data_IF_563212755454
#
_entry.id   IF_563212755454
#
_cell.length_a   1.000
_cell.length_b   1.000
_cell.length_c   1.000
_cell.angle_alpha   90.00
_cell.angle_beta   90.00
_cell.angle_gamma   90.00
#
_symmetry.space_group_name_H-M   'P 1'
#
loop_
_entity.id
_entity.type
_entity.pdbx_description
1 polymer ?
#
# COMPACT_ATOMS: atom_id res chain seq x y z
N UNK A 1 11.90 5.56 -10.67
CA UNK A 1 12.33 4.76 -9.56
C UNK A 1 11.31 5.66 -8.52
N UNK A 2 10.81 4.65 -7.69
CA UNK A 2 9.83 4.36 -6.69
C UNK A 2 8.87 5.26 -6.57
N UNK A 3 8.48 5.85 -7.86
CA UNK A 3 6.75 6.41 -7.41
C UNK A 3 5.93 5.34 -7.64
N UNK A 4 5.48 4.32 -7.72
CA UNK A 4 4.84 2.92 -7.77
C UNK A 4 4.82 2.77 -6.50
N UNK A 5 5.65 2.43 -5.42
CA UNK A 5 5.57 2.54 -3.89
C UNK A 5 5.10 3.30 -3.12
N UNK A 6 5.33 4.65 -3.18
CA UNK A 6 4.82 5.96 -2.90
C UNK A 6 3.82 5.97 -3.05
N UNK A 7 3.16 5.73 -4.16
CA UNK A 7 1.85 6.33 -5.21
C UNK A 7 0.92 5.10 -4.61
N UNK A 8 1.21 3.73 -4.41
CA UNK A 8 0.55 2.23 -3.83
C UNK A 8 0.54 3.24 -2.03
N UNK A 9 1.61 3.64 -1.30
CA UNK A 9 1.34 3.62 -0.11
C UNK A 9 0.82 5.10 0.46
N UNK A 10 0.16 5.90 -0.81
CA UNK A 10 -0.47 7.32 -0.22
C UNK A 10 -2.25 6.49 -0.36
N UNK A 11 -2.15 6.04 -1.55
CA UNK A 11 -3.39 5.42 -2.08
C UNK A 11 -3.96 4.34 -0.83
N UNK A 12 -3.44 3.53 -0.12
CA UNK A 12 -3.67 2.99 0.95
C UNK A 12 -3.63 3.33 2.23
N UNK A 13 -3.30 4.66 2.31
CA UNK A 13 -3.59 5.62 3.57
C UNK A 13 -4.51 6.13 3.43
N UNK A 14 -5.08 6.84 2.47
CA UNK A 14 -6.19 7.40 2.05
C UNK A 14 -7.42 6.43 2.01
N UNK A 15 -7.39 5.31 1.69
CA UNK A 15 -8.53 4.16 1.30
C UNK A 15 -8.60 4.36 3.33
N UNK A 16 -7.62 3.76 4.22
CA UNK A 16 -7.85 3.58 5.62
C UNK A 16 -8.12 4.74 6.33
N UNK A 17 -8.05 5.51 5.67
CA UNK A 17 -8.81 7.29 6.58
C UNK A 17 -10.35 7.16 6.33
N UNK A 18 -10.45 6.91 4.89
CA UNK A 18 -11.83 7.04 4.35
C UNK A 18 -12.45 5.59 4.92
N UNK A 19 -12.13 4.49 5.03
CA UNK A 19 -13.18 3.56 5.73
C UNK A 19 -13.26 3.80 6.79
N UNK A 20 -12.22 4.48 7.39
CA UNK A 20 -12.69 5.10 9.22
C UNK A 20 -14.16 5.91 9.33
N UNK A 21 -13.70 6.54 7.94
CA UNK A 21 -14.96 8.04 8.01
C UNK A 21 -16.06 7.43 7.51
N UNK A 22 -16.44 6.13 6.77
CA UNK A 22 -17.37 5.57 6.59
C UNK A 22 -18.22 4.83 7.66
N UNK A 23 -17.05 4.37 8.52
CA UNK A 23 -17.45 3.54 9.52
C UNK A 23 -17.92 3.96 11.01
N UNK A 24 -17.45 5.36 10.94
CA UNK A 24 -18.18 6.00 11.95
C UNK A 24 -19.36 6.51 11.70
N UNK A 25 -19.24 7.42 10.27
CA UNK A 25 -20.87 7.76 9.90
C UNK A 25 -21.88 6.60 10.42
N UNK A 26 -21.87 5.88 9.51
CA UNK A 26 -22.68 4.08 9.48
C UNK A 26 -22.42 4.17 10.95
N UNK A 27 -22.11 4.07 11.99
CA UNK A 27 -22.50 4.06 13.32
C UNK A 27 -22.73 4.97 13.75
N UNK A 28 -23.49 5.92 13.11
CA UNK A 28 -24.37 7.51 13.60
C UNK A 28 -23.13 8.61 14.49
N UNK A 29 -21.59 8.03 14.79
CA UNK A 29 -20.75 8.65 15.61
C UNK A 29 -20.25 10.03 14.89
N UNK A 30 -20.06 10.95 15.89
CA UNK A 30 -19.55 12.19 15.14
C UNK A 30 -17.87 11.83 14.65
N UNK A 31 -17.73 12.66 13.73
CA UNK A 31 -16.74 12.80 12.75
C UNK A 31 -15.80 13.67 13.12
N UNK A 32 -15.38 12.93 14.39
CA UNK A 32 -14.05 13.44 15.25
C UNK A 32 -12.92 13.92 14.34
N UNK A 33 -11.93 14.80 14.53
CA UNK A 33 -11.13 15.05 13.71
C UNK A 33 -9.66 13.85 14.31
N UNK A 34 -9.42 13.35 12.84
CA UNK A 34 -8.34 12.58 13.16
C UNK A 34 -6.88 13.40 13.78
N UNK A 35 -6.93 12.56 15.02
CA UNK A 35 -5.82 13.42 15.84
C UNK A 35 -4.65 12.56 15.40
N UNK A 36 -3.21 13.14 15.69
CA UNK A 36 -1.55 12.66 15.06
C UNK A 36 -1.48 11.06 15.48
N UNK A 37 -1.84 10.49 16.74
CA UNK A 37 -1.78 9.29 16.97
C UNK A 37 -2.58 8.00 15.95
N UNK A 38 -3.68 8.51 15.60
CA UNK A 38 -4.16 7.71 14.90
C UNK A 38 -4.00 7.34 13.34
N UNK A 39 -3.61 9.05 13.01
CA UNK A 39 -2.63 8.75 11.83
C UNK A 39 -1.36 8.15 11.76
N UNK A 40 -0.61 8.22 12.67
CA UNK A 40 0.55 7.56 13.22
C UNK A 40 -0.05 5.76 12.70
N UNK A 41 -0.70 5.63 13.54
CA UNK A 41 -1.59 4.31 13.41
C UNK A 41 -1.51 3.52 11.86
N UNK A 42 -2.28 5.09 11.46
CA UNK A 42 -2.96 4.42 9.92
C UNK A 42 -1.94 4.35 8.86
N UNK A 43 -0.67 5.16 9.21
CA UNK A 43 0.13 5.18 8.39
C UNK A 43 0.81 3.86 8.68
N UNK A 44 1.59 3.52 9.77
CA UNK A 44 2.02 2.32 10.13
C UNK A 44 1.59 0.84 9.26
N UNK A 45 0.08 0.98 9.69
CA UNK A 45 -0.60 -0.24 9.08
C UNK A 45 -0.94 -0.21 7.24
N UNK A 46 -0.85 1.23 6.67
CA UNK A 46 -0.91 1.35 5.37
C UNK A 46 0.68 0.44 5.34
N UNK A 47 1.70 0.89 5.39
CA UNK A 47 3.12 0.58 5.67
C UNK A 47 3.30 -0.97 5.43
N UNK A 48 2.66 -2.11 6.63
CA UNK A 48 3.00 -2.85 7.47
C UNK A 48 2.33 -3.97 6.55
N UNK A 49 0.82 -3.10 6.46
CA UNK A 49 -0.31 -4.64 5.68
C UNK A 49 -0.56 -4.19 4.22
N UNK A 50 -0.53 -3.27 4.23
CA UNK A 50 -0.58 -3.08 2.16
C UNK A 50 -0.19 -2.78 1.36
N UNK A 51 1.51 -2.35 1.67
CA UNK A 51 2.08 -1.76 0.93
C UNK A 51 3.08 -3.45 0.34
N UNK A 52 3.84 -3.64 2.15
CA UNK A 52 4.95 -4.88 2.54
C UNK A 52 4.03 -6.49 2.16
N UNK A 53 2.91 -6.73 2.83
CA UNK A 53 2.12 -7.94 2.29
C UNK A 53 2.21 -7.93 0.85
N UNK A 54 2.26 -7.61 0.53
CA UNK A 54 2.05 -7.25 -1.28
C UNK A 54 3.56 -7.53 -1.28
N UNK A 55 4.35 -7.74 -0.62
CA UNK A 55 5.90 -8.05 -1.31
C UNK A 55 5.96 -7.82 -3.00
N UNK A 56 5.12 -8.34 -3.91
CA UNK A 56 5.71 -7.97 -5.31
C UNK A 56 6.36 -6.60 -5.57
N UNK A 57 5.25 -5.79 -5.08
CA UNK A 57 5.79 -4.51 -5.46
C UNK A 57 6.75 -3.63 -5.22
N UNK A 58 7.22 -4.21 -3.61
CA UNK A 58 8.68 -3.66 -3.25
C UNK A 58 9.55 -4.77 -4.40
N UNK A 59 9.51 -6.08 -4.42
CA UNK A 59 10.19 -6.76 -5.18
C UNK A 59 10.31 -6.25 -6.92
N UNK A 60 9.14 -5.65 -7.16
CA UNK A 60 8.96 -5.81 -8.89
C UNK A 60 10.24 -4.29 -9.04
N UNK A 61 10.29 -3.24 -7.87
CA UNK A 61 10.43 -2.01 -7.86
C UNK A 61 12.33 -2.48 -7.56
N UNK A 62 12.86 -3.21 -6.57
CA UNK A 62 14.04 -4.17 -7.09
C UNK A 62 14.29 -4.87 -8.05
N UNK A 63 13.56 -5.33 -8.88
CA UNK A 63 13.79 -6.10 -10.14
C UNK A 63 14.02 -5.15 -11.06
N UNK A 64 13.56 -3.96 -11.22
CA UNK A 64 12.81 -3.02 -11.81
C UNK A 64 14.33 -1.99 -12.08
N UNK A 65 14.82 -2.10 -10.68
CA UNK A 65 16.36 -1.70 -10.67
C UNK A 65 17.48 -2.50 -10.53
N UNK A 66 17.14 -4.01 -10.83
CA UNK A 66 18.11 -4.79 -11.68
C UNK A 66 18.49 -5.82 -10.25
N UNK A 67 18.15 -5.40 -9.45
CA UNK A 67 18.19 -6.70 -8.02
C UNK A 67 17.33 -7.96 -8.20
N UNK A 68 17.69 -9.15 -8.23
CA UNK A 68 16.81 -9.85 -8.56
C UNK A 68 17.48 -11.05 -7.03
N UNK A 69 16.24 -11.68 -6.39
CA UNK A 69 16.70 -12.54 -5.54
C UNK A 69 16.94 -13.62 -6.75
N UNK A 70 18.47 -13.78 -5.54
CA UNK A 70 19.05 -15.64 -6.78
C UNK A 70 18.46 -16.44 -6.26
N UNK A 71 16.86 -17.05 -6.13
CA UNK A 71 16.39 -18.04 -5.75
C UNK A 71 16.48 -18.82 -7.60
N UNK A 72 16.97 -19.75 -7.56
CA UNK A 72 16.55 -21.07 -8.48
C UNK A 72 15.10 -21.75 -8.76
N UNK A 73 14.23 -20.64 -9.35
CA UNK A 73 13.17 -20.99 -9.97
C UNK A 73 12.47 -19.99 -10.31
N UNK A 74 12.99 -19.81 -11.83
CA UNK A 74 12.26 -18.86 -12.43
C UNK A 74 10.59 -18.91 -13.10
N UNK A 75 9.78 -18.14 -12.50
CA UNK A 75 8.45 -18.51 -12.81
C UNK A 75 8.73 -17.00 -13.33
N UNK A 76 8.15 -16.78 -14.79
CA UNK A 76 8.70 -16.27 -15.99
C UNK A 76 7.34 -15.22 -15.51
N UNK A 77 7.55 -13.29 -15.18
CA UNK A 77 6.42 -12.36 -15.43
C UNK A 77 6.34 -12.09 -17.11
N UNK A 78 4.85 -12.75 -16.88
CA UNK A 78 4.29 -12.27 -17.12
C UNK A 78 3.85 -10.89 -17.42
N UNK A 79 4.67 -10.02 -18.54
CA UNK A 79 4.09 -8.18 -18.27
C UNK A 79 3.11 -8.42 -18.74
N UNK A 80 1.57 -7.89 -17.36
CA UNK A 80 0.48 -7.94 -17.95
C UNK A 80 0.84 -6.32 -17.07
N UNK A 81 1.25 -5.22 -17.25
CA UNK A 81 0.83 -3.98 -17.37
C UNK A 81 0.25 -3.57 -19.09
N UNK A 82 -1.23 -3.83 -18.83
CA UNK A 82 -2.17 -3.00 -19.93
C UNK A 82 -3.45 -3.10 -19.20
N UNK A 83 -3.99 -1.96 -18.86
CA UNK A 83 -5.15 -1.03 -18.67
C UNK A 83 -4.81 0.05 -18.89
N UNK A 84 -6.00 0.81 -19.31
CA UNK A 84 -5.67 2.60 -19.66
C UNK A 84 -6.01 3.45 -18.79
#
# INVERSE_FOLDING_TARGET
>A
MNQGVLKNFKIHHRKRIMRKVITKLENNQSMSKINLRENISEISKAWNYDVTDRNRTIRNSFAKAGFFVSNENSASMEDEDDIP
#
